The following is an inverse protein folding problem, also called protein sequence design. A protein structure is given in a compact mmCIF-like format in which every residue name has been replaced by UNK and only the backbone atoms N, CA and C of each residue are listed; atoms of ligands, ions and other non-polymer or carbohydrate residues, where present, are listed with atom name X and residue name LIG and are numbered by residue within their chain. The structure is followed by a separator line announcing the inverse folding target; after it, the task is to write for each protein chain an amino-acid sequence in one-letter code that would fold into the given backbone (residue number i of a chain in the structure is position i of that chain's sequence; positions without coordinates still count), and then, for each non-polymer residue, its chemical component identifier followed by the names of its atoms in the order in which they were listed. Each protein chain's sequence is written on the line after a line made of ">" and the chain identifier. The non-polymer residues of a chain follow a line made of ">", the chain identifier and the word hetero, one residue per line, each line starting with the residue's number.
data_IF_133184875839
#
_entry.id   IF_133184875839
#
_cell.length_a   1.000
_cell.length_b   1.000
_cell.length_c   1.000
_cell.angle_alpha   90.00
_cell.angle_beta   90.00
_cell.angle_gamma   90.00
#
_symmetry.space_group_name_H-M   'P 1'
#
loop_
_entity.id
_entity.type
_entity.pdbx_description
1 polymer ?
#
# COMPACT_ATOMS: atom_id res chain seq x y z
N UNK A 1 -8.32 20.81 -4.05
CA UNK A 1 -7.55 20.89 -2.80
C UNK A 1 -6.65 19.97 -2.18
N UNK A 2 -5.99 19.63 -1.97
CA UNK A 2 -5.17 18.23 -1.09
C UNK A 2 -5.59 18.11 -0.02
N UNK A 3 -5.81 16.60 0.90
CA UNK A 3 -6.70 16.31 2.04
C UNK A 3 -5.65 14.99 2.15
N UNK A 4 -4.58 15.47 3.49
CA UNK A 4 -4.54 14.81 4.36
C UNK A 4 -4.68 13.46 5.37
N UNK A 5 -4.46 12.30 5.30
CA UNK A 5 -5.41 11.75 6.27
C UNK A 5 -4.11 10.25 6.85
N UNK A 6 -4.32 10.64 8.18
CA UNK A 6 -3.53 9.39 9.21
C UNK A 6 -3.84 8.46 9.61
N UNK A 7 -3.73 7.05 8.86
CA UNK A 7 -4.50 5.35 9.38
C UNK A 7 -3.72 4.71 8.82
N UNK A 8 -3.60 3.69 10.26
CA UNK A 8 -2.64 2.31 10.41
C UNK A 8 -4.00 0.99 10.32
N UNK A 9 -3.31 0.04 9.76
CA UNK A 9 -4.18 -0.82 8.97
C UNK A 9 -3.76 -2.23 9.71
N UNK A 10 -2.66 -2.44 10.25
CA UNK A 10 -2.30 -3.64 11.20
C UNK A 10 -2.21 -4.81 9.64
N UNK A 11 -1.85 -4.08 8.30
CA UNK A 11 -1.89 -5.82 7.88
C UNK A 11 -3.09 -6.42 7.34
N UNK A 12 -4.58 -5.48 8.20
CA UNK A 12 -5.61 -5.67 7.16
C UNK A 12 -5.75 -5.14 6.17
N UNK A 13 -5.60 -5.81 4.78
CA UNK A 13 -5.23 -5.34 3.34
C UNK A 13 -6.87 -4.90 2.47
N UNK A 14 -7.36 -5.75 3.45
CA UNK A 14 -8.96 -5.91 2.90
C UNK A 14 -9.67 -4.53 3.53
N UNK A 15 -9.44 -4.13 4.39
CA UNK A 15 -10.20 -3.24 5.32
C UNK A 15 -9.02 -1.80 4.62
N UNK A 16 -8.30 -1.96 4.26
CA UNK A 16 -7.22 -0.85 3.70
C UNK A 16 -8.04 -0.72 2.24
N UNK A 17 -8.26 -1.35 1.63
CA UNK A 17 -8.93 -1.34 -0.07
C UNK A 17 -9.71 -0.69 0.33
N UNK A 18 -10.93 -1.18 1.01
CA UNK A 18 -12.47 -0.33 1.20
C UNK A 18 -12.53 0.60 1.44
N UNK A 19 -12.29 1.17 3.04
CA UNK A 19 -11.44 2.17 3.35
C UNK A 19 -10.89 3.44 1.70
N UNK A 20 -9.83 2.54 1.28
CA UNK A 20 -9.88 3.83 -0.05
C UNK A 20 -11.21 3.81 -1.27
N UNK A 21 -11.29 2.48 -1.35
CA UNK A 21 -12.83 2.56 -2.51
C UNK A 21 -14.15 3.34 -1.83
N UNK A 22 -14.14 3.40 -0.44
CA UNK A 22 -14.92 4.77 0.35
C UNK A 22 -14.18 5.96 0.06
N UNK A 23 -12.97 6.14 -0.38
CA UNK A 23 -12.28 7.59 -0.55
C UNK A 23 -12.96 7.91 -1.97
N UNK A 24 -12.78 6.74 -2.63
CA UNK A 24 -13.19 7.31 -4.00
C UNK A 24 -14.52 7.86 -4.12
N UNK A 25 -15.36 7.07 -3.74
CA UNK A 25 -17.17 7.06 -3.78
C UNK A 25 -17.16 8.81 -3.54
N UNK A 26 -16.28 8.98 -2.42
CA UNK A 26 -16.42 10.80 -2.12
C UNK A 26 -15.68 11.70 -3.18
N UNK A 27 -15.08 10.81 -4.14
CA UNK A 27 -14.53 11.71 -4.91
C UNK A 27 -13.01 12.34 -4.92
N UNK A 28 -12.16 11.41 -4.06
CA UNK A 28 -10.98 11.64 -3.82
C UNK A 28 -10.22 10.99 -4.36
N UNK A 29 -9.18 11.30 -5.38
CA UNK A 29 -8.26 10.24 -6.03
C UNK A 29 -6.93 10.21 -5.23
N UNK A 30 -5.89 9.03 -4.52
CA UNK A 30 -4.71 9.35 -3.82
C UNK A 30 -3.64 9.74 -4.84
N UNK A 31 -2.88 10.80 -4.35
CA UNK A 31 -1.77 11.22 -5.03
C UNK A 31 -0.05 10.56 -4.54
N UNK A 32 -0.55 10.49 -3.13
CA UNK A 32 0.78 9.84 -2.26
C UNK A 32 0.85 9.24 -1.09
N UNK A 33 1.08 8.36 -0.77
CA UNK A 33 1.00 7.16 0.47
C UNK A 33 2.81 7.23 1.12
N UNK A 34 2.60 7.37 2.40
CA UNK A 34 3.60 7.13 3.17
C UNK A 34 3.29 5.92 4.24
N UNK A 35 4.11 5.78 5.21
CA UNK A 35 3.94 4.69 6.33
C UNK A 35 2.85 4.77 6.77
N UNK A 36 1.76 6.11 7.41
CA UNK A 36 0.80 6.24 7.63
C UNK A 36 -0.17 7.23 7.18
N UNK A 37 0.54 7.80 5.78
CA UNK A 37 -0.07 8.82 5.34
C UNK A 37 -0.59 8.94 4.39
N UNK A 38 -1.63 9.34 3.96
CA UNK A 38 -2.60 8.90 2.83
C UNK A 38 -2.36 10.45 2.02
N UNK A 39 -2.20 11.26 0.93
CA UNK A 39 -2.63 12.59 0.63
C UNK A 39 -3.44 12.27 -0.76
N UNK A 40 -4.81 12.96 -1.05
CA UNK A 40 -5.53 12.74 -1.88
C UNK A 40 -5.64 14.18 -2.51
N UNK A 41 -6.23 14.13 -3.77
CA UNK A 41 -6.73 15.13 -4.35
C UNK A 41 -8.14 14.99 -4.61
N UNK A 42 -9.02 16.26 -5.16
CA UNK A 42 -10.37 16.05 -5.44
C UNK A 42 -10.20 16.02 -6.87
N UNK A 43 -11.61 14.49 -6.98
CA UNK A 43 -11.30 13.80 -8.54
C UNK A 43 -13.51 13.56 -8.65
N UNK A 44 -13.78 12.72 -9.72
CA UNK A 44 -15.20 12.78 -9.63
C UNK A 44 -15.46 11.43 -8.85
N UNK A 45 -16.48 11.19 -7.92
CA UNK A 45 -17.12 10.25 -7.32
C UNK A 45 -16.83 8.95 -8.11
N UNK A 46 -16.37 7.77 -7.71
CA UNK A 46 -16.13 6.46 -8.12
C UNK A 46 -14.97 6.86 -9.57
N UNK A 47 -14.42 7.75 -9.89
CA UNK A 47 -13.57 7.87 -10.78
C UNK A 47 -12.00 6.59 -11.26
N UNK A 48 -11.71 6.31 -9.75
CA UNK A 48 -10.99 5.27 -9.32
C UNK A 48 -11.17 4.44 -8.90
N UNK A 49 -10.52 3.51 -8.87
CA UNK A 49 -11.00 1.68 -8.19
C UNK A 49 -9.10 1.38 -7.29
N UNK A 50 -9.15 1.16 -6.09
CA UNK A 50 -8.39 0.75 -5.58
C UNK A 50 -8.12 -0.86 -5.22
N UNK A 51 -7.38 -1.44 -5.53
CA UNK A 51 -6.90 -2.50 -5.44
C UNK A 51 -5.45 -2.26 -4.51
N UNK A 52 -5.59 -3.68 -3.08
CA UNK A 52 -4.34 -3.42 -2.45
C UNK A 52 -3.78 -4.65 -2.31
N UNK A 53 -2.94 -5.28 -2.96
CA UNK A 53 -2.05 -6.51 -2.73
C UNK A 53 -0.74 -6.39 -1.76
N UNK A 54 -0.63 -7.40 -1.24
CA UNK A 54 1.09 -8.28 -0.77
C UNK A 54 1.83 -8.68 -1.34
N UNK A 55 3.21 -8.31 -1.71
CA UNK A 55 4.38 -8.81 -2.97
C UNK A 55 5.10 -9.19 -2.01
N UNK A 56 5.09 -9.52 -0.49
CA UNK A 56 6.34 -9.76 0.27
C UNK A 56 7.06 -11.15 0.02
N UNK A 57 6.71 -12.45 -0.53
CA UNK A 57 7.00 -13.15 -1.23
C UNK A 57 7.32 -13.48 -2.59
N UNK A 58 7.84 -11.64 -2.89
CA UNK A 58 9.09 -11.94 -4.12
C UNK A 58 10.42 -11.29 -3.98
N UNK A 59 11.40 -11.82 -4.53
CA UNK A 59 12.46 -11.16 -4.29
C UNK A 59 12.10 -9.59 -4.82
N UNK A 60 13.51 -8.99 -4.94
CA UNK A 60 13.48 -7.57 -5.15
C UNK A 60 13.38 -7.10 -6.42
N UNK A 61 14.03 -8.02 -7.49
CA UNK A 61 13.94 -7.78 -8.67
C UNK A 61 12.60 -8.11 -9.46
N UNK A 62 12.01 -9.10 -8.85
CA UNK A 62 10.72 -10.20 -8.80
C UNK A 62 9.31 -9.00 -8.59
N UNK A 63 9.53 -8.16 -7.36
CA UNK A 63 9.02 -6.87 -7.10
C UNK A 63 8.82 -5.46 -8.17
N UNK A 64 10.37 -6.14 -8.80
CA UNK A 64 10.50 -4.32 -9.96
C UNK A 64 9.71 -4.74 -10.95
N UNK A 65 10.07 -5.82 -11.15
CA UNK A 65 8.99 -6.52 -12.72
C UNK A 65 7.80 -6.74 -12.41
N UNK A 66 7.49 -7.30 -11.42
CA UNK A 66 5.71 -6.81 -10.86
C UNK A 66 4.90 -5.33 -11.18
N UNK A 67 5.93 -4.43 -10.79
CA UNK A 67 5.91 -2.88 -10.89
C UNK A 67 5.32 -2.73 -12.07
N UNK A 68 6.76 -2.50 -12.82
CA UNK A 68 6.77 -2.17 -14.23
C UNK A 68 5.71 -2.93 -15.04
N UNK A 69 5.20 -4.00 -15.07
CA UNK A 69 4.20 -5.09 -15.76
C UNK A 69 2.84 -3.85 -15.45
N UNK A 70 2.90 -3.21 -14.23
CA UNK A 70 1.43 -3.07 -13.85
C UNK A 70 1.21 -1.41 -14.61
N UNK A 71 2.24 -0.84 -14.68
CA UNK A 71 2.36 0.72 -15.05
C UNK A 71 2.33 0.24 -16.40
N UNK A 72 2.75 -0.66 -17.15
CA UNK A 72 2.89 -0.59 -18.42
C UNK A 72 0.87 -1.01 -18.58
N UNK A 73 0.45 -1.86 -18.00
CA UNK A 73 -0.79 -2.08 -18.24
C UNK A 73 -1.92 -1.05 -17.75
N UNK A 74 -1.61 0.26 -17.49
CA UNK A 74 -2.06 1.78 -17.42
C UNK A 74 -2.16 1.47 -16.10
N UNK A 75 -1.92 1.23 -15.26
CA UNK A 75 -2.18 1.11 -13.32
C UNK A 75 -1.43 2.00 -12.69
N UNK A 76 -1.82 2.83 -12.09
CA UNK A 76 -1.11 3.52 -11.14
C UNK A 76 -0.37 3.15 -10.08
N UNK A 77 0.63 2.72 -9.85
CA UNK A 77 1.08 1.78 -8.66
C UNK A 77 1.70 2.47 -7.30
N UNK A 78 1.41 2.47 -6.18
CA UNK A 78 1.96 3.39 -5.26
C UNK A 78 3.09 2.30 -3.82
N UNK A 79 4.47 2.40 -4.29
CA UNK A 79 5.16 1.91 -3.33
C UNK A 79 4.73 2.03 -1.69
N UNK A 80 4.19 1.79 -0.47
CA UNK A 80 4.15 1.88 0.80
C UNK A 80 4.85 0.50 1.94
N UNK A 81 6.10 1.08 2.29
CA UNK A 81 6.32 0.14 3.62
C UNK A 81 5.71 0.06 4.63
N UNK A 82 5.15 -0.84 5.13
CA UNK A 82 4.56 -1.49 6.51
C UNK A 82 5.42 -1.68 7.21
N UNK A 83 5.55 -0.98 8.66
CA UNK A 83 5.92 -0.63 9.60
C UNK A 83 5.03 -2.55 9.98
N UNK A 84 5.78 -3.20 9.50
CA UNK A 84 5.50 -4.76 10.83
C UNK A 84 6.68 -4.53 11.77
N UNK A 85 5.39 -3.65 12.88
CA UNK A 85 6.56 -3.20 14.21
C UNK A 85 6.80 -5.29 14.53
N UNK A 86 7.69 -5.00 14.07
CA UNK A 86 8.87 -6.40 15.16
C UNK A 86 8.51 -6.07 16.62
N UNK A 87 7.85 -6.11 17.21
CA UNK A 87 7.98 -5.77 19.10
C UNK A 87 8.07 -7.24 19.57
N UNK A 88 9.39 -7.96 18.46
CA UNK A 88 10.46 -9.36 18.96
C UNK A 88 11.47 -9.22 18.65
N UNK A 89 11.73 -8.12 18.64
CA UNK A 89 13.63 -8.14 19.01
C UNK A 89 13.30 -7.55 20.63
N UNK A 90 13.05 -7.02 21.51
CA UNK A 90 12.84 -6.96 22.89
C UNK A 90 12.90 -8.46 23.80
N UNK A 91 12.18 -9.60 22.99
CA UNK A 91 11.49 -11.05 23.37
C UNK A 91 12.67 -11.71 22.92
N UNK A 92 13.29 -11.73 21.84
CA UNK A 92 14.24 -12.76 20.67
C UNK A 92 15.78 -12.16 21.96
N UNK A 93 16.41 -11.69 22.40
CA UNK A 93 17.27 -11.57 23.41
C UNK A 93 17.78 -13.10 24.06
N UNK A 94 16.66 -14.26 23.70
CA UNK A 94 17.31 -15.04 24.79
C UNK A 94 16.90 -16.50 23.65
N UNK A 95 16.83 -16.47 22.01
CA UNK A 95 16.65 -17.72 21.15
C UNK A 95 17.09 -17.02 19.81
N UNK A 96 18.29 -17.42 19.08
CA UNK A 96 18.44 -16.90 17.63
C UNK A 96 17.01 -16.84 16.52
N UNK A 97 17.11 -15.94 16.87
CA UNK A 97 16.05 -15.89 15.43
C UNK A 97 16.98 -14.81 14.46
N UNK A 98 16.89 -16.11 13.25
CA UNK A 98 17.55 -15.28 11.89
C UNK A 98 17.22 -14.43 11.45
N UNK A 99 17.57 -13.43 11.05
CA UNK A 99 16.99 -12.02 10.60
C UNK A 99 16.00 -12.69 9.47
N UNK A 100 14.79 -12.32 9.72
CA UNK A 100 13.67 -12.24 9.06
C UNK A 100 13.75 -11.01 7.98
N UNK A 101 14.15 -11.61 6.78
CA UNK A 101 13.90 -11.13 5.40
C UNK A 101 13.28 -9.61 5.61
N UNK A 102 13.23 -8.46 4.93
CA UNK A 102 12.63 -7.22 4.90
C UNK A 102 11.51 -7.32 3.86
N UNK A 103 10.85 -7.63 4.48
CA UNK A 103 9.11 -7.45 3.95
C UNK A 103 8.87 -5.88 3.55
N UNK A 104 8.63 -5.91 2.31
CA UNK A 104 8.21 -5.38 1.28
C UNK A 104 7.00 -5.22 0.83
N UNK A 105 6.02 -5.00 2.02
CA UNK A 105 4.54 -5.25 2.00
C UNK A 105 4.03 -4.01 0.49
N UNK A 106 3.75 -4.49 -0.57
CA UNK A 106 3.50 -2.98 -1.80
C UNK A 106 2.59 -3.44 -2.86
N UNK A 107 1.53 -2.94 -3.25
CA UNK A 107 1.18 -1.52 -3.25
C UNK A 107 -0.33 -1.59 -3.24
N UNK A 108 -1.17 -0.10 -3.38
CA UNK A 108 -2.10 0.17 -3.53
C UNK A 108 -2.77 0.58 -4.97
N UNK A 109 -3.10 -0.35 -5.88
CA UNK A 109 -3.03 -0.38 -6.99
C UNK A 109 -4.62 0.24 -7.10
N UNK A 110 -4.17 1.48 -8.17
CA UNK A 110 -5.43 2.78 -8.72
C UNK A 110 -5.60 2.16 -10.36
N UNK A 111 -6.88 1.79 -10.47
CA UNK A 111 -7.11 1.82 -11.71
C UNK A 111 -8.07 2.88 -11.72
N UNK A 112 -7.17 3.65 -13.08
CA UNK A 112 -8.54 4.61 -13.32
C UNK A 112 -9.14 4.30 -14.69
N UNK A 113 -10.79 4.10 -13.91
CA UNK A 113 -11.29 4.27 -15.09
C UNK A 113 -11.59 4.81 -15.99
N UNK A 114 -11.56 5.48 -16.92
CA UNK A 114 -11.43 6.43 -17.83
C UNK A 114 -12.99 5.82 -18.66
#
# INVERSE_FOLDING_TARGET
>A
MRKKCYRFFGGLLIVQANWLNKMSEKGYRLVQTGKMLYEFEECKPNQVKYCVEFIGHKTKDDAKDYYDFLEDMGYKVFYKILILIIQLEKYAGAHGLKKVGELQPIIVLLIENC
#
